data_IF_911825640486
#
_entry.id   IF_911825640486
#
_cell.length_a   1.000
_cell.length_b   1.000
_cell.length_c   1.000
_cell.angle_alpha   90.00
_cell.angle_beta   90.00
_cell.angle_gamma   90.00
#
_symmetry.space_group_name_H-M   'P 1'
#
loop_
_entity.id
_entity.type
_entity.pdbx_description
1 polymer ?
#
# COMPACT_ATOMS: atom_id res chain seq x y z
N UNK A 1 -28.45 -17.75 25.06
CA UNK A 1 -28.61 -17.41 23.34
C UNK A 1 -27.11 -17.56 23.39
N UNK A 2 -26.50 -18.72 22.34
CA UNK A 2 -25.27 -18.78 21.18
C UNK A 2 -25.06 -17.43 21.08
N UNK A 3 -23.83 -16.08 21.25
CA UNK A 3 -24.01 -15.38 20.38
C UNK A 3 -23.31 -15.94 18.89
N UNK A 4 -24.33 -15.93 18.07
CA UNK A 4 -23.72 -16.46 16.56
C UNK A 4 -22.05 -15.34 15.93
N UNK A 5 -20.71 -16.08 16.25
CA UNK A 5 -19.73 -16.01 16.12
C UNK A 5 -20.03 -15.81 14.55
N UNK A 6 -20.03 -14.21 13.87
CA UNK A 6 -19.84 -13.47 12.88
C UNK A 6 -18.59 -13.77 12.23
N UNK A 7 -18.84 -14.84 11.23
CA UNK A 7 -16.84 -15.33 10.82
C UNK A 7 -16.60 -13.86 10.15
N UNK A 8 -15.62 -13.22 10.45
CA UNK A 8 -14.80 -12.54 9.91
C UNK A 8 -13.66 -13.10 8.85
N UNK A 9 -13.80 -12.42 7.57
CA UNK A 9 -12.92 -12.59 6.84
C UNK A 9 -11.85 -10.96 6.55
N UNK A 10 -10.99 -11.33 6.09
CA UNK A 10 -9.98 -10.53 5.61
C UNK A 10 -10.13 -9.49 4.60
N UNK A 11 -10.78 -9.37 3.96
CA UNK A 11 -11.36 -9.17 2.67
C UNK A 11 -13.11 -9.53 2.49
N UNK A 12 -13.97 -8.92 2.30
CA UNK A 12 -15.47 -8.71 2.01
C UNK A 12 -15.03 -10.24 0.50
N UNK A 13 -16.09 -11.10 0.98
CA UNK A 13 -16.45 -11.91 -0.30
C UNK A 13 -17.16 -10.92 -1.16
N UNK A 14 -16.87 -10.30 -1.83
CA UNK A 14 -17.58 -9.62 -3.42
C UNK A 14 -17.64 -10.57 -4.35
N UNK A 15 -18.53 -10.51 -5.30
CA UNK A 15 -18.07 -11.37 -6.43
C UNK A 15 -17.07 -11.10 -7.23
N UNK A 16 -16.45 -9.85 -7.22
CA UNK A 16 -15.00 -9.75 -8.13
C UNK A 16 -14.02 -10.35 -6.80
N UNK A 17 -14.21 -10.62 -5.59
CA UNK A 17 -13.14 -11.00 -4.47
C UNK A 17 -13.44 -12.86 -4.63
N UNK A 18 -14.16 -13.14 -5.01
CA UNK A 18 -14.72 -14.26 -5.04
C UNK A 18 -14.17 -14.95 -6.26
N UNK A 19 -13.97 -14.29 -7.51
CA UNK A 19 -13.84 -14.50 -8.97
C UNK A 19 -12.13 -14.36 -8.57
N UNK A 20 -11.55 -13.73 -8.60
CA UNK A 20 -10.17 -13.51 -8.37
C UNK A 20 -9.88 -14.73 -7.54
N UNK A 21 -9.91 -15.22 -5.82
CA UNK A 21 -9.44 -15.97 -5.92
C UNK A 21 -9.86 -17.84 -6.56
N UNK A 22 -11.31 -18.02 -6.92
CA UNK A 22 -11.42 -18.71 -8.06
C UNK A 22 -10.57 -19.14 -8.86
N UNK A 23 -10.40 -18.02 -9.68
CA UNK A 23 -8.89 -17.70 -10.98
C UNK A 23 -7.77 -18.69 -10.27
N UNK A 24 -7.25 -18.11 -9.14
CA UNK A 24 -6.11 -18.99 -8.73
C UNK A 24 -5.83 -19.99 -8.10
N UNK A 25 -6.77 -20.55 -7.51
CA UNK A 25 -7.54 -21.44 -6.96
C UNK A 25 -7.72 -22.81 -8.07
N UNK A 26 -8.43 -22.22 -9.59
CA UNK A 26 -7.85 -23.15 -10.67
C UNK A 26 -6.63 -23.83 -10.82
N UNK A 27 -5.79 -22.20 -11.14
CA UNK A 27 -4.51 -22.30 -11.48
C UNK A 27 -3.22 -23.53 -10.55
N UNK A 28 -4.22 -23.52 -9.50
CA UNK A 28 -3.29 -24.22 -8.22
C UNK A 28 -3.97 -25.87 -7.73
N UNK A 29 -5.23 -25.88 -9.21
CA UNK A 29 -6.47 -27.06 -8.66
C UNK A 29 -4.93 -28.82 -8.62
N UNK A 30 -4.47 -28.93 -9.76
CA UNK A 30 -3.40 -29.82 -9.76
C UNK A 30 -2.45 -30.09 -8.98
N UNK A 31 -1.77 -28.65 -8.15
CA UNK A 31 -0.86 -27.99 -7.70
C UNK A 31 -0.67 -28.19 -6.14
N UNK A 32 -1.87 -28.69 -5.37
CA UNK A 32 -1.73 -28.47 -4.07
C UNK A 32 -1.23 -28.03 -2.73
N UNK A 33 -0.10 -29.18 -3.25
CA UNK A 33 1.86 -28.46 -1.98
C UNK A 33 2.02 -27.70 -2.13
N UNK A 34 2.18 -26.76 -3.99
CA UNK A 34 2.80 -25.44 -4.56
C UNK A 34 2.15 -24.26 -3.82
N UNK A 35 0.96 -24.75 -3.70
CA UNK A 35 0.08 -23.57 -3.12
C UNK A 35 0.41 -23.48 -1.62
N UNK A 36 0.48 -24.66 -1.02
CA UNK A 36 0.52 -24.21 0.34
C UNK A 36 2.16 -23.47 0.87
N UNK A 37 2.94 -24.16 -0.10
CA UNK A 37 4.05 -23.73 0.19
C UNK A 37 4.33 -22.10 0.02
N UNK A 38 3.57 -21.64 -1.19
CA UNK A 38 3.34 -20.05 -1.55
C UNK A 38 2.52 -19.62 -0.32
N UNK A 39 2.27 -19.79 0.23
CA UNK A 39 1.10 -19.75 1.33
C UNK A 39 1.81 -19.52 2.68
N UNK A 40 2.48 -20.65 2.96
CA UNK A 40 3.65 -20.62 3.87
C UNK A 40 4.61 -19.43 3.72
N UNK A 41 5.07 -19.13 2.34
CA UNK A 41 6.35 -18.34 2.20
C UNK A 41 5.69 -16.75 2.29
N UNK A 42 4.50 -16.62 1.56
CA UNK A 42 3.87 -15.62 2.23
C UNK A 42 3.63 -14.91 3.62
N UNK A 43 3.30 -16.20 4.52
CA UNK A 43 2.93 -16.01 5.47
C UNK A 43 4.33 -15.63 6.92
N UNK A 44 5.49 -16.19 6.07
CA UNK A 44 6.77 -15.83 6.38
C UNK A 44 7.47 -14.01 6.17
N UNK A 45 6.46 -13.95 5.18
CA UNK A 45 7.24 -12.67 4.96
C UNK A 45 6.93 -11.09 5.59
N UNK A 46 8.30 -10.36 5.91
CA UNK A 46 7.57 -9.27 6.72
C UNK A 46 6.77 -8.36 6.30
N UNK A 47 5.75 -7.21 7.07
CA UNK A 47 5.49 -6.48 6.86
C UNK A 47 5.92 -5.03 6.28
N UNK A 48 7.08 -5.00 6.84
CA UNK A 48 8.37 -4.05 6.44
C UNK A 48 9.44 -4.59 6.74
N UNK A 49 10.60 -3.99 6.61
CA UNK A 49 12.08 -3.92 6.63
C UNK A 49 12.35 -2.82 7.26
N UNK A 50 13.22 -2.40 8.68
CA UNK A 50 14.07 -1.82 9.25
C UNK A 50 15.23 -1.60 9.02
N UNK A 51 16.17 -1.68 8.19
CA UNK A 51 17.64 -1.14 8.24
C UNK A 51 18.52 -0.13 8.73
N UNK A 52 17.53 0.28 9.72
CA UNK A 52 18.28 1.76 9.84
C UNK A 52 18.38 2.64 9.25
N UNK A 53 19.13 2.81 8.23
CA UNK A 53 19.55 4.10 7.32
C UNK A 53 18.53 3.94 6.09
N UNK A 54 17.99 2.36 5.70
CA UNK A 54 16.65 2.47 5.02
C UNK A 54 15.57 1.90 5.14
N UNK A 55 14.70 1.59 5.07
CA UNK A 55 13.23 1.52 5.20
C UNK A 55 12.61 0.82 3.48
N UNK A 56 11.88 -0.33 4.17
CA UNK A 56 10.76 -1.17 3.25
C UNK A 56 10.11 -1.18 3.66
N UNK A 57 8.71 -0.98 3.30
CA UNK A 57 7.14 -1.11 3.12
C UNK A 57 6.43 -1.14 1.47
N UNK A 58 5.15 -1.95 1.89
CA UNK A 58 4.64 -2.08 0.61
C UNK A 58 4.12 -0.82 -0.10
N UNK A 59 3.13 -0.06 1.21
CA UNK A 59 2.27 0.96 0.59
C UNK A 59 3.22 2.39 1.53
N UNK A 60 3.17 2.51 2.51
CA UNK A 60 2.84 3.78 3.76
C UNK A 60 3.82 3.41 4.97
N UNK A 61 5.00 4.06 5.17
CA UNK A 61 5.64 3.81 6.33
C UNK A 61 5.01 4.84 7.80
N UNK A 62 4.35 3.98 8.13
CA UNK A 62 3.46 4.94 9.50
C UNK A 62 4.44 4.60 10.69
N UNK A 63 4.69 5.28 11.34
CA UNK A 63 5.90 5.44 12.53
C UNK A 63 5.30 4.91 13.83
N UNK A 64 4.00 5.09 13.69
CA UNK A 64 3.44 4.66 15.33
C UNK A 64 2.61 3.13 15.14
N UNK A 65 2.11 2.80 14.15
CA UNK A 65 2.04 1.10 13.25
C UNK A 65 3.19 0.51 13.10
N UNK A 66 4.49 0.66 13.03
CA UNK A 66 5.29 -0.09 12.74
C UNK A 66 6.11 -0.29 14.31
N UNK A 67 6.30 1.07 15.26
CA UNK A 67 6.43 0.95 16.56
C UNK A 67 6.19 -0.02 17.15
N UNK A 68 4.75 -0.39 16.99
CA UNK A 68 3.53 -0.92 17.92
C UNK A 68 3.77 -2.38 17.22
N UNK A 69 3.85 -2.59 16.24
CA UNK A 69 4.50 -4.37 15.95
C UNK A 69 5.97 -4.55 15.89
N UNK A 70 6.83 -4.15 16.10
CA UNK A 70 8.37 -3.99 16.58
C UNK A 70 7.87 -4.41 18.16
N UNK A 71 7.45 -3.43 18.87
CA UNK A 71 7.39 -3.78 20.22
C UNK A 71 6.35 -5.31 20.13
N UNK A 72 5.32 -5.57 19.66
CA UNK A 72 4.77 -6.66 20.04
C UNK A 72 5.67 -7.98 19.49
N UNK A 73 6.29 -8.04 18.29
CA UNK A 73 7.08 -9.25 17.21
C UNK A 73 8.84 -8.85 17.43
N UNK A 74 9.26 -8.08 18.20
CA UNK A 74 10.24 -8.07 17.92
C UNK A 74 11.14 -7.12 16.36
N UNK A 75 10.30 -7.12 15.31
CA UNK A 75 10.23 -7.01 14.08
C UNK A 75 9.52 -6.73 13.19
N UNK A 76 9.23 -6.75 11.67
CA UNK A 76 8.31 -7.03 10.71
C UNK A 76 7.46 -8.03 10.62
N UNK A 77 8.28 -9.18 11.01
CA UNK A 77 7.52 -10.59 10.56
C UNK A 77 6.29 -10.45 11.87
N UNK A 78 4.95 -11.02 11.23
CA UNK A 78 4.53 -11.40 12.52
C UNK A 78 3.38 -12.27 12.29
N UNK A 79 2.80 -13.29 13.22
CA UNK A 79 2.33 -14.56 13.44
C UNK A 79 1.19 -14.31 12.57
N UNK A 80 0.62 -15.58 12.42
CA UNK A 80 -0.93 -16.04 11.76
C UNK A 80 -1.96 -15.57 12.65
N UNK A 81 -1.92 -15.59 13.80
CA UNK A 81 -2.79 -15.07 15.04
C UNK A 81 -3.25 -13.48 14.30
N UNK A 82 -2.07 -12.48 14.75
CA UNK A 82 -2.44 -11.11 13.52
C UNK A 82 -2.96 -10.72 12.36
N UNK A 83 -2.29 -11.65 11.18
CA UNK A 83 -2.99 -12.13 10.01
C UNK A 83 -4.70 -12.09 10.04
N UNK A 84 -4.44 -12.82 10.80
CA UNK A 84 -6.49 -13.34 11.36
C UNK A 84 -7.30 -12.36 12.06
N UNK A 85 -6.49 -11.67 12.99
CA UNK A 85 -6.93 -10.58 13.38
C UNK A 85 -7.41 -9.12 12.80
N UNK A 86 -6.71 -9.40 11.58
CA UNK A 86 -6.72 -7.77 10.62
C UNK A 86 -8.28 -7.66 10.14
N UNK A 87 -9.15 -9.23 10.34
CA UNK A 87 -10.40 -9.22 9.71
C UNK A 87 -11.04 -8.33 10.32
N UNK A 88 -10.98 -7.91 11.61
CA UNK A 88 -11.64 -7.45 12.85
C UNK A 88 -11.19 -5.83 12.71
N UNK A 89 -12.52 -5.01 12.05
CA UNK A 89 -11.95 -3.55 11.63
C UNK A 89 -11.43 -2.95 12.38
N UNK A 90 -11.78 -3.35 13.63
CA UNK A 90 -11.59 -1.88 15.01
C UNK A 90 -10.40 -2.72 15.81
N UNK A 91 -9.74 -3.87 15.13
CA UNK A 91 -8.39 -4.21 15.47
C UNK A 91 -6.93 -3.24 15.43
N UNK A 92 -6.11 -3.67 16.18
CA UNK A 92 -4.47 -3.05 15.59
C UNK A 92 -4.10 -3.37 14.38
N UNK A 93 -4.05 -4.98 14.36
CA UNK A 93 -3.68 -5.92 13.29
C UNK A 93 -4.34 -4.78 11.84
N UNK A 94 -5.74 -4.33 12.08
CA UNK A 94 -6.83 -4.16 10.40
C UNK A 94 -5.80 -2.91 10.25
N UNK A 95 -5.54 -2.22 11.38
CA UNK A 95 -5.03 -0.78 11.01
C UNK A 95 -3.77 -0.93 10.29
N UNK A 96 -2.89 -1.44 10.67
CA UNK A 96 -1.63 -2.18 10.50
C UNK A 96 -1.47 -2.65 9.10
N UNK A 97 -2.65 -3.67 8.68
CA UNK A 97 -2.57 -3.88 7.29
C UNK A 97 -3.17 -2.85 6.33
N UNK A 98 -3.84 -2.42 6.47
CA UNK A 98 -4.63 -1.09 5.95
C UNK A 98 -3.60 0.15 5.69
N UNK A 99 -2.85 0.47 6.85
CA UNK A 99 -1.92 1.50 6.45
C UNK A 99 -0.65 0.92 5.83
N UNK A 100 -0.41 0.01 5.88
CA UNK A 100 1.47 -0.26 6.08
C UNK A 100 1.21 -0.45 4.03
N UNK A 101 -0.04 -1.60 3.93
CA UNK A 101 -0.17 -2.44 2.58
C UNK A 101 -0.81 -1.79 1.75
N UNK A 102 -1.96 -0.80 2.19
CA UNK A 102 -2.96 0.10 1.36
C UNK A 102 -2.60 1.45 1.43
N UNK A 103 -1.98 1.98 1.98
CA UNK A 103 -1.76 3.40 1.95
C UNK A 103 -2.52 4.26 2.74
N UNK A 104 -2.64 5.01 2.17
CA UNK A 104 -3.63 6.21 3.04
C UNK A 104 -4.71 6.69 1.92
N UNK A 105 -5.70 6.00 2.83
CA UNK A 105 -7.18 6.35 1.92
C UNK A 105 -7.95 7.58 2.54
N UNK A 106 -8.38 8.33 1.99
CA UNK A 106 -8.95 10.00 2.61
C UNK A 106 -10.71 9.99 2.13
N UNK A 107 -11.92 10.21 2.36
CA UNK A 107 -13.08 10.73 2.14
C UNK A 107 -12.70 10.92 1.29
N UNK A 108 -13.89 11.34 0.37
CA UNK A 108 -14.37 12.63 -0.82
C UNK A 108 -14.83 13.74 0.20
N UNK A 109 -15.11 14.58 -0.22
CA UNK A 109 -15.68 15.91 0.51
C UNK A 109 -17.26 15.62 0.04
N UNK A 110 -17.87 16.14 0.97
CA UNK A 110 -19.42 15.91 0.58
C UNK A 110 -20.21 15.15 0.34
N UNK A 111 -19.82 13.73 0.51
CA UNK A 111 -20.35 12.69 0.28
C UNK A 111 -20.30 12.24 -1.16
N UNK A 112 -19.40 12.71 -1.73
CA UNK A 112 -18.88 12.54 -2.87
C UNK A 112 -18.90 11.24 -3.51
N UNK A 113 -18.72 10.50 -4.36
CA UNK A 113 -18.43 9.15 -5.00
C UNK A 113 -18.35 9.59 -6.26
N UNK A 114 -16.64 8.29 -6.89
CA UNK A 114 -16.42 8.23 -7.96
C UNK A 114 -16.49 7.02 -8.14
N UNK A 115 -17.05 6.62 -10.05
CA UNK A 115 -16.58 5.33 -10.42
C UNK A 115 -15.67 4.89 -10.78
N UNK A 116 -14.82 3.95 -10.32
CA UNK A 116 -13.13 3.83 -10.90
C UNK A 116 -13.23 3.49 -12.04
N UNK A 117 -12.12 3.24 -12.90
CA UNK A 117 -11.91 2.43 -13.88
C UNK A 117 -12.16 1.14 -14.27
N UNK A 118 -12.35 0.18 -13.37
CA UNK A 118 -12.64 -1.32 -13.20
C UNK A 118 -14.28 -1.00 -12.28
N UNK A 119 -15.17 -0.18 -12.85
CA UNK A 119 -16.61 0.28 -12.38
C UNK A 119 -16.97 -0.03 -10.93
N UNK A 120 -16.01 0.22 -10.20
CA UNK A 120 -16.35 0.08 -8.69
C UNK A 120 -16.45 1.92 -8.42
N UNK A 121 -17.69 1.86 -7.84
CA UNK A 121 -18.40 3.38 -7.14
C UNK A 121 -17.18 3.39 -5.77
N UNK A 122 -16.22 4.24 -4.97
CA UNK A 122 -15.51 5.08 -4.12
C UNK A 122 -16.01 6.11 -3.62
N UNK A 123 -16.16 5.85 -2.28
CA UNK A 123 -16.14 6.87 -1.11
C UNK A 123 -14.88 7.78 -0.63
N UNK A 124 -13.73 7.39 -1.30
CA UNK A 124 -12.63 7.63 -0.78
C UNK A 124 -11.25 7.48 -2.00
N UNK A 125 -10.76 8.42 -2.15
CA UNK A 125 -8.96 8.54 -2.87
C UNK A 125 -8.12 8.25 -2.23
N UNK A 126 -7.43 7.63 -2.66
CA UNK A 126 -5.81 7.36 -2.02
C UNK A 126 -5.00 8.53 -2.39
N UNK A 127 -4.52 8.95 -1.06
CA UNK A 127 -3.75 10.17 -0.69
C UNK A 127 -2.28 9.97 -0.92
N UNK A 128 -1.61 10.84 -1.50
CA UNK A 128 -0.04 10.88 -1.45
C UNK A 128 0.43 11.32 0.04
N UNK A 129 1.23 10.27 0.38
CA UNK A 129 2.08 10.39 2.16
C UNK A 129 3.19 11.04 1.67
N UNK A 130 4.21 11.68 0.98
CA UNK A 130 4.97 12.22 0.92
C UNK A 130 5.26 13.67 0.69
N UNK A 131 5.78 14.17 1.67
CA UNK A 131 5.97 16.19 1.11
C UNK A 131 6.45 16.26 0.07
N UNK A 132 5.76 17.55 -0.85
CA UNK A 132 6.32 18.04 -1.42
C UNK A 132 6.50 19.44 -1.40
N UNK A 133 7.56 20.28 -1.99
CA UNK A 133 7.91 21.50 -1.93
C UNK A 133 6.47 22.68 -1.14
N UNK A 134 5.34 22.32 -1.28
CA UNK A 134 4.20 23.02 -0.46
C UNK A 134 3.21 22.14 -0.41
N UNK A 135 2.65 22.60 0.98
CA UNK A 135 1.84 21.55 1.27
C UNK A 135 0.53 21.47 0.25
N UNK A 136 0.14 20.27 -0.30
CA UNK A 136 -1.03 20.50 -0.94
C UNK A 136 -2.24 21.44 -0.03
N UNK A 137 -3.05 22.28 -1.30
CA UNK A 137 -4.09 22.78 -0.36
C UNK A 137 -5.44 22.18 -1.08
N UNK A 138 -5.39 21.54 -2.12
CA UNK A 138 -6.91 20.82 -2.97
C UNK A 138 -6.87 19.35 -2.56
N UNK A 139 -8.12 18.70 -2.89
CA UNK A 139 -8.05 17.09 -3.18
C UNK A 139 -7.55 16.52 -3.94
N UNK A 140 -7.39 17.45 -5.34
CA UNK A 140 -6.47 17.16 -6.53
C UNK A 140 -5.12 16.96 -5.94
N UNK A 141 -4.60 18.53 -5.22
CA UNK A 141 -2.99 18.22 -5.03
C UNK A 141 -2.77 16.76 -4.46
N UNK A 142 -3.66 16.26 -3.37
CA UNK A 142 -3.10 15.76 -2.29
C UNK A 142 -3.16 13.89 -3.16
N UNK A 143 -4.12 14.09 -3.96
CA UNK A 143 -4.84 12.71 -4.79
C UNK A 143 -3.58 11.74 -5.40
N UNK A 144 -3.25 10.79 -5.15
CA UNK A 144 -2.38 9.52 -5.63
C UNK A 144 -3.28 9.32 -6.89
N UNK A 145 -3.39 9.52 -8.16
CA UNK A 145 -3.69 8.67 -9.36
C UNK A 145 -3.12 7.70 -9.56
N UNK A 146 -4.52 6.75 -10.41
CA UNK A 146 -5.40 6.88 -11.46
C UNK A 146 -6.89 7.31 -11.31
N UNK A 147 -7.52 6.84 -10.04
CA UNK A 147 -8.77 7.02 -10.07
C UNK A 147 -8.94 9.12 -9.94
N UNK A 148 -9.80 9.75 -10.70
CA UNK A 148 -9.66 10.71 -11.01
C UNK A 148 -10.83 11.32 -10.09
N UNK A 149 -9.90 12.83 -9.48
CA UNK A 149 -11.15 13.14 -8.21
C UNK A 149 -12.55 13.71 -8.75
N UNK A 150 -13.55 13.80 -8.55
CA UNK A 150 -14.38 14.41 -9.30
C UNK A 150 -14.33 15.87 -9.19
N UNK A 151 -14.60 16.52 -10.57
CA UNK A 151 -14.25 17.90 -10.91
C UNK A 151 -14.60 18.81 -9.57
N UNK A 152 -15.96 18.91 -9.13
CA UNK A 152 -16.84 19.32 -7.87
C UNK A 152 -15.57 19.08 -6.78
N UNK A 153 -14.72 18.28 -6.20
CA UNK A 153 -14.30 17.87 -5.61
C UNK A 153 -12.93 18.55 -5.98
N UNK A 154 -12.08 18.36 -6.60
CA UNK A 154 -10.83 18.71 -7.31
C UNK A 154 -10.73 20.09 -6.71
N UNK A 155 -11.15 21.13 -6.76
CA UNK A 155 -10.76 22.39 -6.45
C UNK A 155 -10.76 22.61 -5.16
N UNK A 156 -11.61 21.52 -4.49
CA UNK A 156 -12.19 21.89 -3.09
C UNK A 156 -10.75 21.85 -2.09
N UNK A 157 -10.81 23.63 -1.20
CA UNK A 157 -9.31 22.54 0.04
C UNK A 157 -9.61 22.07 0.91
N UNK A 158 -8.47 21.42 1.12
CA UNK A 158 -8.32 20.41 2.41
C UNK A 158 -8.43 20.81 3.68
N UNK A 159 -9.52 20.19 4.32
CA UNK A 159 -9.70 20.37 6.02
C UNK A 159 -8.71 20.15 6.43
N UNK A 160 -7.81 21.15 7.71
CA UNK A 160 -6.88 20.72 8.43
C UNK A 160 -6.47 19.85 9.32
N UNK A 161 -7.82 19.40 9.85
CA UNK A 161 -7.82 18.04 10.26
C UNK A 161 -7.61 17.00 9.19
N UNK A 162 -7.71 16.60 8.17
CA UNK A 162 -7.41 15.69 7.14
C UNK A 162 -6.39 15.40 6.93
N UNK A 163 -5.61 17.00 6.70
CA UNK A 163 -4.02 16.92 6.32
C UNK A 163 -3.74 16.24 7.83
N UNK A 164 -3.93 16.54 8.74
CA UNK A 164 -3.20 16.09 10.34
C UNK A 164 -3.24 14.59 10.02
N UNK A 165 -4.10 14.07 10.05
CA UNK A 165 -4.25 12.64 9.21
C UNK A 165 -3.58 11.80 8.48
N UNK A 166 -2.36 12.98 8.02
CA UNK A 166 -1.42 12.66 6.63
C UNK A 166 -0.41 11.42 7.75
N UNK A 167 0.22 10.72 7.54
CA UNK A 167 1.86 10.52 7.86
C UNK A 167 2.60 10.98 6.62
N UNK A 168 3.40 11.47 7.08
CA UNK A 168 4.44 12.29 6.19
C UNK A 168 5.24 11.64 6.57
N UNK A 169 6.46 11.64 5.01
CA UNK A 169 7.90 11.17 4.87
C UNK A 169 8.24 12.22 4.73
N UNK A 170 9.39 12.57 5.43
CA UNK A 170 10.46 14.21 5.66
C UNK A 170 11.55 13.90 4.68
N UNK A 171 12.40 14.79 4.12
CA UNK A 171 13.44 15.14 3.88
C UNK A 171 14.51 14.62 4.58
N UNK A 172 14.80 14.71 6.03
CA UNK A 172 15.38 14.15 6.93
C UNK A 172 15.13 12.46 7.29
N UNK A 173 14.04 11.72 6.64
CA UNK A 173 13.89 9.97 7.24
C UNK A 173 14.77 9.59 6.37
N UNK A 174 15.26 8.65 7.24
CA UNK A 174 15.92 7.18 5.98
C UNK A 174 15.35 7.48 4.92
N UNK A 175 16.36 6.54 3.78
CA UNK A 175 15.60 6.32 2.56
C UNK A 175 14.24 4.91 2.66
N UNK A 176 13.33 5.28 1.61
CA UNK A 176 12.34 4.32 1.73
C UNK A 176 11.94 4.11 0.21
N UNK A 177 11.69 2.68 0.93
CA UNK A 177 11.19 1.98 -0.84
C UNK A 177 10.06 1.61 -0.73
N UNK A 178 8.86 2.07 -1.26
CA UNK A 178 7.57 1.50 -1.59
C UNK A 178 7.38 0.72 -2.91
N UNK A 179 5.93 0.09 -2.84
CA UNK A 179 5.38 -0.50 -4.05
C UNK A 179 4.16 0.56 -3.94
N UNK A 180 2.79 -0.29 -4.32
CA UNK A 180 1.54 -0.12 -4.19
C UNK A 180 1.26 1.41 -5.00
N UNK A 181 1.85 2.28 -5.00
CA UNK A 181 2.14 3.68 -5.66
C UNK A 181 2.45 4.01 -6.83
N UNK A 182 1.71 2.54 -7.83
CA UNK A 182 2.36 2.35 -9.09
C UNK A 182 2.66 3.92 -9.80
N UNK A 183 3.58 3.77 -10.98
CA UNK A 183 4.30 4.73 -12.15
C UNK A 183 4.26 3.93 -13.16
N UNK A 184 4.15 5.28 -14.05
CA UNK A 184 4.63 4.42 -15.46
C UNK A 184 5.42 5.42 -15.80
N UNK A 185 6.21 5.04 -17.11
CA UNK A 185 7.43 5.21 -17.59
C UNK A 185 8.79 4.96 -16.92
N UNK A 186 9.84 5.46 -17.11
CA UNK A 186 11.42 5.23 -17.05
C UNK A 186 11.09 5.37 -15.57
N UNK A 187 11.70 4.47 -14.90
CA UNK A 187 11.91 4.02 -13.49
C UNK A 187 12.43 5.62 -12.92
N UNK A 188 12.17 6.64 -11.63
CA UNK A 188 12.32 7.56 -11.17
C UNK A 188 11.91 7.71 -9.71
N UNK A 189 13.01 8.86 -9.28
CA UNK A 189 13.21 8.84 -8.08
C UNK A 189 11.57 9.52 -7.46
N UNK A 190 11.03 9.53 -6.44
CA UNK A 190 10.26 10.31 -6.00
C UNK A 190 10.32 11.28 -5.37
N UNK A 191 11.41 11.38 -4.52
CA UNK A 191 12.15 12.33 -3.46
C UNK A 191 13.86 11.86 -3.42
N UNK A 192 14.68 12.02 -2.93
CA UNK A 192 16.23 11.79 -3.30
C UNK A 192 16.11 11.10 -1.37
N UNK A 193 15.05 10.73 -0.91
CA UNK A 193 14.48 9.48 0.19
C UNK A 193 13.76 8.67 -0.23
N UNK A 194 13.03 9.13 -1.11
CA UNK A 194 11.72 8.17 -1.50
C UNK A 194 12.01 7.40 -2.73
N UNK A 195 11.78 6.61 -2.97
CA UNK A 195 11.22 5.69 -4.40
C UNK A 195 10.06 4.31 -4.42
N UNK A 196 9.37 4.35 -5.21
CA UNK A 196 8.52 3.56 -5.53
C UNK A 196 9.18 2.10 -6.61
N UNK A 197 8.90 1.85 -6.35
CA UNK A 197 9.72 0.24 -7.52
C UNK A 197 8.20 -0.77 -7.80
N UNK A 198 6.82 -0.32 -7.49
CA UNK A 198 6.32 -0.81 -8.73
C UNK A 198 5.58 0.13 -9.46
N UNK A 199 6.28 -0.72 -10.56
CA UNK A 199 5.68 -0.20 -11.96
C UNK A 199 4.67 -1.15 -13.36
N UNK A 200 3.57 -1.39 -12.18
CA UNK A 200 2.43 -2.11 -12.76
C UNK A 200 3.00 -3.72 -13.90
N UNK A 201 3.95 -4.24 -13.47
CA UNK A 201 4.75 -5.47 -14.36
C UNK A 201 3.84 -6.82 -14.55
N UNK A 202 2.48 -6.78 -13.59
CA UNK A 202 2.12 -7.67 -14.00
C UNK A 202 0.64 -6.89 -14.69
N UNK A 203 0.37 -5.95 -15.19
CA UNK A 203 -0.19 -5.25 -16.22
C UNK A 203 0.58 -4.68 -17.73
N UNK A 204 1.86 -5.06 -17.76
CA UNK A 204 2.50 -4.78 -19.19
C UNK A 204 3.35 -3.76 -18.98
N UNK A 205 3.63 -3.34 -17.81
CA UNK A 205 4.65 -2.45 -17.22
C UNK A 205 5.78 -3.05 -17.19
N UNK A 206 6.74 -2.43 -16.01
CA UNK A 206 8.34 -2.91 -15.93
C UNK A 206 8.23 -3.63 -14.23
N UNK A 207 9.16 -4.89 -14.15
CA UNK A 207 9.78 -5.31 -13.61
C UNK A 207 11.07 -4.55 -12.85
N UNK A 208 10.88 -3.53 -11.64
CA UNK A 208 12.22 -2.70 -11.48
C UNK A 208 12.70 -3.11 -10.07
N UNK A 209 13.99 -3.02 -9.80
CA UNK A 209 15.13 -2.52 -8.87
C UNK A 209 15.56 -2.06 -8.97
N UNK A 210 15.93 -1.54 -7.15
CA UNK A 210 16.80 -0.52 -6.62
C UNK A 210 18.32 -1.14 -6.28
N UNK A 211 19.55 -0.60 -7.14
CA UNK A 211 20.84 -1.17 -5.99
C UNK A 211 20.74 -0.46 -4.87
N UNK A 212 20.42 -0.84 -3.55
CA UNK A 212 21.36 0.05 -2.73
C UNK A 212 23.06 0.12 -2.49
N UNK A 213 23.33 0.86 -2.50
CA UNK A 213 25.00 1.27 -1.97
C UNK A 213 24.99 1.79 -0.56
N UNK A 214 26.10 2.28 -0.67
CA UNK A 214 26.47 3.35 0.74
C UNK A 214 26.01 4.24 0.77
N UNK A 215 25.27 4.80 -0.49
CA UNK A 215 25.14 6.48 -0.60
C UNK A 215 24.05 6.57 0.37
N UNK A 216 24.17 8.29 0.76
CA UNK A 216 23.45 8.81 1.82
C UNK A 216 21.99 9.28 1.24
N UNK A 217 21.53 9.30 -0.33
CA UNK A 217 20.86 9.99 -1.06
C UNK A 217 20.75 8.93 -2.19
N UNK A 218 19.05 8.48 -2.49
CA UNK A 218 19.11 7.76 -3.73
C UNK A 218 19.37 8.50 -4.96
N UNK A 219 20.18 7.24 -6.00
CA UNK A 219 20.56 8.23 -7.27
C UNK A 219 19.82 6.98 -7.95
N UNK A 220 19.49 7.72 -9.31
CA UNK A 220 18.38 8.01 -10.30
C UNK A 220 19.35 6.50 -11.45
N UNK A 221 20.59 6.19 -11.52
CA UNK A 221 20.96 5.52 -12.04
C UNK A 221 21.15 4.26 -11.26
N UNK A 222 20.96 4.05 -10.11
CA UNK A 222 20.84 2.51 -9.36
C UNK A 222 19.43 2.09 -9.72
N UNK A 223 18.48 2.05 -10.31
CA UNK A 223 17.19 1.69 -10.76
C UNK A 223 18.17 0.58 -11.90
N UNK A 224 17.38 -0.27 -11.52
CA UNK A 224 17.60 -1.42 -12.68
C UNK A 224 16.19 -1.85 -12.96
N UNK A 225 15.89 -2.17 -14.54
CA UNK A 225 14.63 -3.19 -14.48
C UNK A 225 14.56 -3.72 -16.21
N UNK A 226 14.00 -4.17 -16.39
CA UNK A 226 13.07 -5.35 -17.07
C UNK A 226 11.63 -4.36 -17.56
N UNK A 227 11.33 -4.90 -19.44
CA UNK A 227 9.96 -4.43 -19.44
C UNK A 227 9.11 -5.92 -19.42
N UNK A 228 8.20 -5.68 -18.57
CA UNK A 228 7.18 -6.93 -18.84
C UNK A 228 6.83 -7.96 -19.98
N UNK A 229 7.22 -8.84 -20.37
CA UNK A 229 6.71 -9.71 -21.18
C UNK A 229 5.11 -9.61 -21.23
N UNK A 230 4.73 -9.02 -22.45
CA UNK A 230 3.20 -9.23 -22.58
C UNK A 230 2.74 -10.95 -22.22
#
# INVERSE_FOLDING_TARGET
APSSSRQLFVRDHTSRHAGLWQATAEDFADHPQEWRDYLDWFAALPLFIDGGRFRVVHACWDRQLVAGVQQQFGGGQVDRAFVQASADPDSFAHQVFNRLLRGINLPLPGGLSVTGQDGLLRTSFRARFWEEEQAPQTYAELAFQPDPIPADAAATRLPRDLYRQLVQHEARDPLLFVGHYWRDGEPALIRPNLACLDYSAVNGGRLVAYRLGDEARLLPENFVWVEACP
#
